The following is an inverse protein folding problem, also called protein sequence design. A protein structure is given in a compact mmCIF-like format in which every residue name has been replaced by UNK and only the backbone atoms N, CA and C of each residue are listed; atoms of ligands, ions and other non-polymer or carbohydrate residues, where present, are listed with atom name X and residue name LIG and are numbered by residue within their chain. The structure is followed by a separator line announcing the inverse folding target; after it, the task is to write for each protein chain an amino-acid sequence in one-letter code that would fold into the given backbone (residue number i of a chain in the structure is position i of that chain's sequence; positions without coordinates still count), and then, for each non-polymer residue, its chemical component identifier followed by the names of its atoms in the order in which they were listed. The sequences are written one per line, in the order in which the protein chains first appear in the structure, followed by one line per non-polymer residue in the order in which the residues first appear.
data_IF_899203733587
#
_entry.id   IF_899203733587
#
_cell.length_a   1.000
_cell.length_b   1.000
_cell.length_c   1.000
_cell.angle_alpha   90.00
_cell.angle_beta   90.00
_cell.angle_gamma   90.00
#
_symmetry.space_group_name_H-M   'P 1'
#
loop_
_entity.id
_entity.type
_entity.pdbx_description
1 polymer ?
#
# COMPACT_ATOMS: atom_id res chain seq x y z
N UNK A 1 -2.25 -10.68 12.26
CA UNK A 1 -2.05 -10.59 10.95
C UNK A 1 -3.20 -12.04 10.73
N UNK A 2 -3.61 -11.68 9.73
CA UNK A 2 -4.69 -12.92 9.05
C UNK A 2 -4.71 -12.72 7.62
N UNK A 3 -4.20 -14.20 7.55
CA UNK A 3 -3.96 -15.08 6.11
C UNK A 3 -4.77 -15.59 5.18
N UNK A 4 -6.15 -15.38 5.88
CA UNK A 4 -7.37 -16.26 5.14
C UNK A 4 -8.24 -14.56 5.28
N UNK A 5 -9.04 -14.38 4.29
CA UNK A 5 -10.39 -13.99 4.41
C UNK A 5 -11.53 -14.09 5.15
N UNK A 6 -11.87 -13.14 6.21
CA UNK A 6 -12.79 -13.38 7.40
C UNK A 6 -14.05 -12.78 7.19
N UNK A 7 -15.06 -13.45 7.46
CA UNK A 7 -16.72 -12.60 7.66
C UNK A 7 -17.31 -12.74 8.75
N UNK A 8 -17.41 -11.51 9.45
CA UNK A 8 -17.88 -10.88 10.73
C UNK A 8 -19.49 -10.47 10.33
N UNK A 9 -20.42 -11.24 11.22
CA UNK A 9 -22.05 -10.93 11.28
C UNK A 9 -22.48 -10.01 12.85
N UNK A 10 -22.71 -8.94 12.21
CA UNK A 10 -23.34 -8.48 13.43
C UNK A 10 -24.61 -8.79 13.89
N UNK A 11 -25.07 -8.63 15.46
CA UNK A 11 -26.25 -8.55 16.06
C UNK A 11 -27.71 -8.63 14.83
N UNK A 12 -27.39 -8.32 13.89
CA UNK A 12 -28.59 -7.54 13.14
C UNK A 12 -28.54 -8.79 12.04
N UNK A 13 -27.28 -9.81 11.50
CA UNK A 13 -27.22 -10.72 10.55
C UNK A 13 -26.84 -9.70 9.69
N UNK A 14 -25.70 -8.38 9.51
CA UNK A 14 -25.49 -7.15 8.80
C UNK A 14 -23.82 -7.77 8.88
N UNK A 15 -23.22 -7.97 7.56
CA UNK A 15 -22.07 -8.14 7.22
C UNK A 15 -21.27 -6.81 8.13
N UNK A 16 -20.29 -6.92 8.24
CA UNK A 16 -19.61 -5.65 9.32
C UNK A 16 -17.85 -5.48 8.14
N UNK A 17 -17.68 -4.47 7.93
CA UNK A 17 -16.40 -4.22 7.78
C UNK A 17 -15.27 -2.99 8.10
N UNK A 18 -14.97 -3.74 8.95
CA UNK A 18 -14.04 -2.94 9.94
C UNK A 18 -12.60 -3.06 9.50
N UNK A 19 -11.75 -4.25 9.26
CA UNK A 19 -10.56 -4.49 8.73
C UNK A 19 -10.98 -4.83 6.57
N UNK A 20 -9.69 -4.88 6.38
CA UNK A 20 -9.48 -5.20 5.01
C UNK A 20 -9.81 -6.33 4.63
N UNK A 21 -9.38 -7.47 5.08
CA UNK A 21 -9.65 -8.83 5.16
C UNK A 21 -11.24 -9.42 5.49
N UNK A 22 -12.00 -8.45 5.79
CA UNK A 22 -13.21 -8.85 6.13
C UNK A 22 -14.55 -8.48 5.00
N UNK A 23 -13.81 -7.80 3.86
CA UNK A 23 -14.42 -7.24 2.70
C UNK A 23 -14.49 -8.15 1.82
N UNK A 24 -15.43 -8.27 1.08
CA UNK A 24 -16.08 -8.97 0.26
C UNK A 24 -15.18 -9.60 -0.88
N UNK A 25 -14.20 -8.20 -1.53
CA UNK A 25 -13.23 -8.24 -2.34
C UNK A 25 -12.50 -9.18 -2.09
N UNK A 26 -11.95 -9.61 -0.90
CA UNK A 26 -11.11 -10.00 -0.19
C UNK A 26 -11.06 -11.55 -0.99
N UNK A 27 -12.39 -11.89 -0.61
CA UNK A 27 -12.97 -13.14 -0.99
C UNK A 27 -12.81 -13.53 -2.13
N UNK A 28 -13.67 -12.56 -3.10
CA UNK A 28 -13.08 -12.94 -4.67
C UNK A 28 -11.62 -13.11 -4.74
N UNK A 29 -11.20 -12.22 -4.30
CA UNK A 29 -9.43 -12.11 -4.92
C UNK A 29 -9.00 -13.47 -4.19
N UNK A 30 -9.18 -14.18 -3.07
CA UNK A 30 -8.87 -14.88 -2.55
C UNK A 30 -9.14 -16.37 -3.27
N UNK A 31 -10.35 -16.43 -3.68
CA UNK A 31 -10.65 -17.26 -4.63
C UNK A 31 -10.36 -17.85 -5.95
N UNK A 32 -9.92 -16.77 -6.58
CA UNK A 32 -9.30 -16.79 -7.53
C UNK A 32 -7.81 -17.15 -7.71
N UNK A 33 -7.17 -17.45 -6.74
CA UNK A 33 -6.13 -17.50 -6.29
C UNK A 33 -5.74 -19.51 -6.23
N UNK A 34 -4.80 -20.13 -6.59
CA UNK A 34 -4.59 -21.29 -6.31
C UNK A 34 -4.53 -21.77 -5.11
N UNK A 35 -5.09 -23.51 -4.19
CA UNK A 35 -5.10 -24.20 -3.40
C UNK A 35 -3.72 -23.49 -2.68
N UNK A 36 -3.26 -23.03 -1.32
CA UNK A 36 -2.47 -22.70 -0.77
C UNK A 36 -1.40 -21.87 -0.85
N UNK A 37 -2.64 -20.55 -1.20
CA UNK A 37 -2.24 -18.95 -1.41
C UNK A 37 -2.91 -18.36 -0.88
N UNK A 38 -2.29 -17.33 -0.64
CA UNK A 38 -2.76 -16.13 0.16
C UNK A 38 -2.88 -14.74 -0.49
N UNK A 39 -3.62 -14.32 -0.79
CA UNK A 39 -3.61 -12.75 -0.83
C UNK A 39 -2.85 -11.55 0.29
N UNK A 40 -1.93 -10.57 -0.23
CA UNK A 40 -1.63 -9.75 0.52
C UNK A 40 -1.59 -8.63 0.00
N UNK A 41 -2.75 -7.81 0.31
CA UNK A 41 -3.21 -6.17 0.45
C UNK A 41 -1.62 -5.43 1.13
N UNK A 42 -1.66 -4.85 -0.02
CA UNK A 42 -0.79 -3.66 -0.23
C UNK A 42 -1.16 -2.32 -0.48
N UNK A 43 -1.30 -1.66 0.55
CA UNK A 43 -1.40 -0.32 0.89
C UNK A 43 -0.73 0.77 0.58
N UNK A 44 -0.95 1.57 -0.29
CA UNK A 44 0.05 2.70 -0.71
C UNK A 44 -0.14 4.12 -0.09
N UNK A 45 0.37 4.76 0.80
CA UNK A 45 0.05 6.43 1.38
C UNK A 45 0.67 7.09 1.14
N UNK A 46 0.70 7.97 0.13
CA UNK A 46 1.47 9.36 0.49
C UNK A 46 1.36 10.58 1.13
N UNK A 47 2.55 11.28 2.33
CA UNK A 47 2.27 12.05 3.26
C UNK A 47 3.27 12.95 2.52
N UNK A 48 2.54 14.76 3.00
CA UNK A 48 4.18 15.45 3.00
C UNK A 48 4.16 15.85 4.20
N UNK A 49 6.17 15.46 4.19
CA UNK A 49 6.44 15.70 5.40
C UNK A 49 7.67 16.93 5.37
N UNK A 50 7.99 17.25 6.63
CA UNK A 50 9.13 18.11 6.30
C UNK A 50 10.61 17.90 7.34
N UNK A 51 11.36 17.86 6.49
CA UNK A 51 12.69 17.38 6.62
C UNK A 51 13.52 18.05 7.64
N UNK A 52 13.57 19.18 7.57
CA UNK A 52 14.15 20.47 8.64
C UNK A 52 13.01 21.30 9.49
N UNK A 53 13.79 21.69 10.52
CA UNK A 53 13.05 21.94 11.89
C UNK A 53 13.07 23.83 11.20
N UNK A 54 13.18 24.03 10.23
CA UNK A 54 12.99 25.61 9.31
C UNK A 54 11.85 25.38 8.73
N UNK A 55 11.33 24.23 8.17
CA UNK A 55 10.08 23.65 7.48
C UNK A 55 10.58 24.17 5.36
N UNK A 56 11.40 24.30 5.09
CA UNK A 56 12.21 24.66 4.20
C UNK A 56 12.08 23.49 2.89
N UNK A 57 12.37 22.29 3.50
CA UNK A 57 12.41 21.36 2.47
C UNK A 57 11.42 19.99 2.84
N UNK A 58 10.55 20.12 1.93
CA UNK A 58 8.65 19.07 1.69
C UNK A 58 9.50 18.03 1.15
N UNK A 59 9.38 16.65 1.38
CA UNK A 59 9.61 15.81 0.79
C UNK A 59 8.07 14.71 0.51
N UNK A 60 7.76 13.79 -0.21
CA UNK A 60 6.72 12.95 0.00
C UNK A 60 7.01 11.68 0.04
N UNK A 61 7.89 11.25 0.97
CA UNK A 61 7.53 9.99 1.49
C UNK A 61 6.54 8.40 0.85
N UNK A 62 6.69 7.56 -0.14
CA UNK A 62 5.78 6.64 -0.02
C UNK A 62 5.67 5.40 0.65
N UNK A 63 4.63 5.56 1.77
CA UNK A 63 4.77 4.35 2.71
C UNK A 63 3.95 3.50 2.12
N UNK A 64 4.70 1.75 2.62
CA UNK A 64 3.77 0.50 2.21
C UNK A 64 3.24 0.18 3.58
N UNK A 65 1.86 -0.24 3.38
CA UNK A 65 1.49 -1.02 4.77
C UNK A 65 1.08 -2.14 4.19
N UNK A 66 0.92 -3.35 4.75
CA UNK A 66 0.42 -4.53 4.72
C UNK A 66 -1.22 -4.44 4.98
N UNK A 67 -2.04 -4.72 4.24
CA UNK A 67 -3.32 -4.66 4.50
C UNK A 67 -4.17 -5.55 5.69
N UNK A 68 -2.88 -6.60 5.93
CA UNK A 68 -3.69 -8.30 6.24
C UNK A 68 -2.77 -7.73 8.06
N UNK A 69 -2.30 -7.04 7.93
CA UNK A 69 -1.85 -6.54 9.99
C UNK A 69 -3.61 -5.91 10.39
N UNK A 70 -3.64 -6.22 11.50
CA UNK A 70 -4.70 -5.01 11.85
C UNK A 70 -4.97 -3.46 12.23
N UNK A 71 -5.51 -2.87 11.68
CA UNK A 71 -5.38 -1.41 11.70
C UNK A 71 -5.05 -1.18 12.93
N UNK A 72 -5.19 -1.41 14.70
CA UNK A 72 -4.36 -1.11 15.26
C UNK A 72 -3.01 -1.59 15.78
N UNK A 73 -2.68 -2.50 15.24
CA UNK A 73 -1.05 -2.47 14.96
C UNK A 73 -0.69 -1.93 13.82
N UNK A 74 -1.28 -1.16 12.48
CA UNK A 74 -0.59 -0.34 11.41
C UNK A 74 -0.13 1.03 12.22
N UNK A 75 -1.38 1.36 13.33
CA UNK A 75 -1.56 2.61 13.95
C UNK A 75 -0.38 2.88 15.25
N UNK A 76 0.38 1.30 15.55
CA UNK A 76 0.95 1.53 16.66
C UNK A 76 2.74 1.93 16.12
N UNK A 77 3.63 2.96 16.24
CA UNK A 77 4.77 3.35 16.12
C UNK A 77 5.63 1.81 16.79
N UNK A 78 5.59 1.30 17.34
CA UNK A 78 6.56 0.20 17.93
C UNK A 78 6.48 -0.85 16.91
N UNK A 79 5.50 -1.15 16.66
CA UNK A 79 5.04 -2.43 15.82
C UNK A 79 5.49 -2.52 14.37
N UNK A 80 6.21 -0.67 14.00
CA UNK A 80 6.89 -1.16 12.14
C UNK A 80 5.75 -1.83 11.68
N UNK A 81 4.21 -1.28 11.61
CA UNK A 81 3.20 -1.69 10.22
C UNK A 81 3.10 -0.74 9.43
N UNK A 82 4.27 -0.75 8.94
CA UNK A 82 4.51 0.57 7.82
C UNK A 82 5.89 0.58 7.36
N UNK A 83 5.99 0.50 5.75
CA UNK A 83 7.83 0.86 5.73
C UNK A 83 7.49 2.33 4.31
N UNK A 84 8.79 2.78 4.64
CA UNK A 84 9.14 3.76 3.44
C UNK A 84 9.39 3.03 2.00
N UNK A 85 8.94 3.28 1.29
CA UNK A 85 9.55 2.46 -0.15
C UNK A 85 10.51 3.77 -1.34
N UNK A 86 10.10 4.39 -0.86
CA UNK A 86 10.38 5.79 -1.75
C UNK A 86 10.02 7.13 -1.35
N UNK A 87 10.62 8.11 -2.13
CA UNK A 87 10.20 9.27 -1.71
C UNK A 87 9.62 9.98 -3.74
N UNK A 88 8.86 10.76 -3.49
CA UNK A 88 8.24 11.39 -4.89
C UNK A 88 9.24 12.84 -5.24
N UNK A 89 9.69 11.88 -6.38
CA UNK A 89 10.82 13.76 -6.74
C UNK A 89 9.81 14.90 -6.32
N UNK A 90 10.67 16.18 -6.13
CA UNK A 90 10.15 17.42 -5.62
C UNK A 90 10.74 18.14 -6.92
N UNK A 91 9.60 18.60 -7.47
CA UNK A 91 9.99 19.50 -8.45
C UNK A 91 10.12 21.18 -7.85
N UNK A 92 11.29 22.17 -7.64
CA UNK A 92 11.47 23.12 -6.95
C UNK A 92 11.52 23.90 -8.50
N UNK A 93 10.61 25.09 -8.15
CA UNK A 93 10.67 26.11 -8.98
C UNK A 93 11.31 27.53 -8.92
N UNK A 94 11.52 28.37 -9.63
CA UNK A 94 12.07 29.77 -9.45
C UNK A 94 11.51 30.48 -10.59
N UNK A 95 10.45 31.51 -9.97
CA UNK A 95 9.98 32.34 -11.07
C UNK A 95 8.33 32.09 -11.60
N UNK A 96 8.12 32.93 -12.59
CA UNK A 96 6.51 33.14 -13.35
C UNK A 96 6.39 31.59 -13.93
N UNK A 97 7.11 30.35 -13.85
CA UNK A 97 6.87 29.52 -14.23
C UNK A 97 5.92 28.42 -13.34
N UNK A 98 6.12 28.85 -12.30
CA UNK A 98 5.46 27.91 -11.46
C UNK A 98 3.61 27.55 -11.84
N UNK A 99 2.87 28.63 -11.99
CA UNK A 99 1.25 28.72 -12.28
C UNK A 99 0.93 28.44 -13.71
N UNK A 100 1.94 27.63 -14.92
CA UNK A 100 1.76 27.61 -16.47
C UNK A 100 1.33 26.31 -16.25
N UNK A 101 0.04 25.71 -16.95
CA UNK A 101 -0.48 24.26 -16.98
C UNK A 101 0.49 23.47 -17.36
N UNK A 102 1.19 23.57 -18.47
CA UNK A 102 2.40 22.96 -18.54
C UNK A 102 3.65 22.34 -17.78
N UNK A 103 3.78 23.10 -16.70
CA UNK A 103 4.98 22.74 -15.40
C UNK A 103 3.72 21.93 -14.25
N UNK A 104 2.71 22.30 -14.16
CA UNK A 104 1.35 21.42 -13.53
C UNK A 104 1.53 19.78 -14.07
N UNK A 105 1.12 19.93 -15.39
CA UNK A 105 1.32 18.60 -16.14
C UNK A 105 2.27 17.98 -16.28
N UNK A 106 3.78 18.60 -16.23
CA UNK A 106 4.73 17.88 -16.26
C UNK A 106 5.21 17.29 -14.69
N UNK A 107 4.45 17.87 -13.37
CA UNK A 107 4.62 17.77 -12.37
C UNK A 107 3.90 16.46 -12.06
N UNK A 108 2.51 16.16 -12.58
CA UNK A 108 1.69 15.37 -12.53
C UNK A 108 2.27 14.04 -13.26
N UNK A 109 2.86 13.90 -14.44
CA UNK A 109 3.35 12.89 -15.39
C UNK A 109 4.91 12.43 -14.88
N UNK A 110 5.10 13.47 -13.88
CA UNK A 110 6.61 12.59 -13.14
C UNK A 110 6.25 11.90 -12.10
N UNK A 111 5.04 12.30 -11.37
CA UNK A 111 4.93 11.58 -10.28
C UNK A 111 3.68 10.42 -10.60
N UNK A 112 3.34 10.13 -11.64
CA UNK A 112 2.81 9.25 -12.10
C UNK A 112 3.71 8.39 -12.54
N UNK A 113 4.63 8.67 -13.29
CA UNK A 113 6.04 7.99 -13.66
C UNK A 113 6.65 7.44 -12.35
N UNK A 114 6.87 7.92 -11.15
CA UNK A 114 7.46 7.47 -10.32
C UNK A 114 6.62 6.98 -9.53
N UNK A 115 5.62 6.61 -9.72
CA UNK A 115 4.37 5.42 -8.97
C UNK A 115 4.57 4.51 -9.96
N UNK A 116 4.48 4.80 -10.90
CA UNK A 116 4.59 3.67 -12.19
C UNK A 116 5.78 2.49 -11.81
N UNK A 117 7.10 3.08 -11.74
CA UNK A 117 7.97 2.61 -11.56
C UNK A 117 8.20 1.52 -10.45
N UNK A 118 8.02 2.04 -8.97
CA UNK A 118 7.43 1.51 -7.85
C UNK A 118 6.59 0.33 -8.01
N UNK A 119 5.48 0.74 -8.50
CA UNK A 119 4.49 -0.54 -9.02
C UNK A 119 4.75 -1.47 -10.25
N UNK A 120 5.66 -1.45 -10.68
CA UNK A 120 6.17 -1.82 -11.91
C UNK A 120 6.26 -3.81 -11.12
N UNK A 121 7.25 -3.46 -10.01
CA UNK A 121 8.01 -4.93 -9.51
C UNK A 121 6.85 -5.66 -8.81
N UNK A 122 5.66 -4.90 -8.04
CA UNK A 122 4.38 -5.54 -7.61
C UNK A 122 3.87 -6.02 -8.29
N UNK A 123 3.32 -5.39 -9.84
CA UNK A 123 2.87 -6.14 -10.63
C UNK A 123 2.81 -7.27 -11.08
N UNK A 124 4.74 -7.42 -11.34
CA UNK A 124 4.74 -8.68 -11.98
C UNK A 124 4.70 -9.75 -10.70
N UNK A 125 4.76 -9.57 -9.52
CA UNK A 125 4.55 -10.34 -7.95
C UNK A 125 2.83 -10.54 -7.89
N UNK A 126 2.00 -9.98 -8.48
CA UNK A 126 0.85 -9.89 -8.59
C UNK A 126 0.20 -11.20 -9.50
N UNK A 127 1.07 -11.48 -10.42
CA UNK A 127 0.56 -12.46 -11.46
C UNK A 127 1.89 -13.92 -10.79
N UNK A 128 3.03 -13.66 -10.61
CA UNK A 128 3.61 -14.47 -10.34
C UNK A 128 3.57 -15.31 -8.77
N UNK A 129 3.25 -14.53 -8.13
CA UNK A 129 3.17 -14.82 -6.21
C UNK A 129 4.77 -14.76 -5.96
N UNK A 130 5.08 -14.78 -4.52
CA UNK A 130 6.20 -15.01 -3.82
C UNK A 130 5.85 -16.20 -2.54
N UNK A 131 6.78 -16.96 -2.91
CA UNK A 131 7.05 -17.77 -1.78
C UNK A 131 7.51 -17.61 -0.76
N UNK A 132 7.09 -17.46 0.57
CA UNK A 132 7.80 -16.89 1.89
C UNK A 132 6.97 -18.18 2.51
N UNK A 133 8.05 -17.71 3.56
CA UNK A 133 7.70 -18.79 5.02
C UNK A 133 6.92 -17.47 5.94
N UNK A 134 5.59 -17.98 5.85
CA UNK A 134 4.43 -17.59 7.06
C UNK A 134 5.01 -17.69 8.60
N UNK A 135 4.26 -16.92 9.61
CA UNK A 135 4.42 -17.26 11.17
C UNK A 135 4.38 -18.74 11.50
N UNK A 136 3.36 -19.34 10.88
CA UNK A 136 3.35 -20.85 11.16
C UNK A 136 4.64 -21.72 10.78
N UNK A 137 5.59 -20.96 10.36
CA UNK A 137 6.95 -21.60 9.58
C UNK A 137 6.37 -22.77 8.57
N UNK A 138 5.39 -22.54 7.65
CA UNK A 138 5.04 -23.06 6.72
C UNK A 138 5.27 -22.56 5.57
N UNK A 139 5.58 -23.07 3.78
CA UNK A 139 5.33 -21.87 3.30
C UNK A 139 4.23 -21.52 2.42
N UNK A 140 3.79 -20.32 2.16
CA UNK A 140 2.53 -19.72 1.68
C UNK A 140 3.31 -19.31 0.55
N UNK A 141 2.12 -19.01 -0.68
CA UNK A 141 2.51 -18.52 -1.45
C UNK A 141 1.40 -17.60 -1.32
N UNK A 142 2.13 -15.98 -1.39
CA UNK A 142 1.61 -15.10 -1.58
C UNK A 142 1.45 -14.08 -2.72
N UNK A 143 0.56 -13.89 -2.71
CA UNK A 143 0.25 -12.79 -4.17
C UNK A 143 -0.21 -11.23 -3.38
N UNK A 144 0.60 -10.39 -3.49
CA UNK A 144 0.61 -8.85 -3.12
C UNK A 144 -0.39 -8.36 -4.31
N UNK A 145 -1.45 -7.80 -3.82
CA UNK A 145 -2.96 -7.14 -4.27
C UNK A 145 -2.61 -5.48 -3.81
N UNK A 146 -2.80 -4.57 -4.86
CA UNK A 146 -2.58 -3.40 -4.59
C UNK A 146 -4.33 -2.63 -4.22
#
# INVERSE_FOLDING_TARGET
MSFAPEKYYGINQCHQYSEIYWSNLWWELQDQLPEGSTVVSIILVIDETQVNLLGQKKVHPIYLIIGNINKAQQCTYSKNGYIIIGYLPSLEYSGPEKNKSAFIDTKHLLYHIAIFFILEYLKIREKTGVMMKGPDSRNWWYFPII
#
